data_IF_776446038247
#
_entry.id   IF_776446038247
#
_cell.length_a   1.000
_cell.length_b   1.000
_cell.length_c   1.000
_cell.angle_alpha   90.00
_cell.angle_beta   90.00
_cell.angle_gamma   90.00
#
_symmetry.space_group_name_H-M   'P 1'
#
loop_
_entity.id
_entity.type
_entity.pdbx_description
1 polymer ?
#
# COMPACT_ATOMS: atom_id res chain seq x y z
N UNK A 1 -18.45 -6.54 -6.45
CA UNK A 1 -18.69 -8.02 -6.34
C UNK A 1 -18.67 -8.83 -4.79
N UNK A 2 -17.15 -8.30 -4.40
CA UNK A 2 -16.36 -8.26 -2.99
C UNK A 2 -17.23 -8.12 -1.85
N UNK A 3 -18.16 -6.55 -1.85
CA UNK A 3 -19.13 -6.08 -1.31
C UNK A 3 -20.06 -6.90 -0.84
N UNK A 4 -20.42 -7.50 -1.75
CA UNK A 4 -21.68 -8.58 -1.85
C UNK A 4 -21.73 -9.74 -1.22
N UNK A 5 -20.50 -10.62 -1.59
CA UNK A 5 -19.70 -11.39 -0.85
C UNK A 5 -19.92 -11.24 0.36
N UNK A 6 -18.82 -10.11 1.00
CA UNK A 6 -18.41 -10.07 2.41
C UNK A 6 -19.76 -9.85 3.05
N UNK A 7 -20.81 -9.16 2.63
CA UNK A 7 -22.22 -9.34 3.57
C UNK A 7 -22.50 -10.95 3.65
N UNK A 8 -22.82 -11.66 2.46
CA UNK A 8 -23.44 -12.73 2.74
C UNK A 8 -22.64 -13.75 3.68
N UNK A 9 -21.25 -13.71 3.81
CA UNK A 9 -20.18 -14.42 4.31
C UNK A 9 -20.32 -13.62 5.93
N UNK A 10 -19.99 -12.57 6.41
CA UNK A 10 -20.00 -12.20 7.37
C UNK A 10 -21.66 -12.20 8.20
N UNK A 11 -22.60 -12.44 7.19
CA UNK A 11 -23.86 -12.92 8.38
C UNK A 11 -23.94 -14.36 8.31
N UNK A 12 -23.48 -15.19 7.53
CA UNK A 12 -23.82 -16.64 7.39
C UNK A 12 -22.53 -17.69 8.40
N UNK A 13 -21.47 -16.70 8.18
CA UNK A 13 -21.11 -17.45 9.87
C UNK A 13 -21.14 -16.65 11.39
N UNK A 14 -22.21 -15.89 11.13
CA UNK A 14 -22.21 -14.89 12.31
C UNK A 14 -20.79 -14.41 12.70
N UNK A 15 -19.72 -13.55 11.81
CA UNK A 15 -18.91 -12.95 12.34
C UNK A 15 -19.28 -11.67 13.54
N UNK A 16 -17.87 -11.26 14.60
CA UNK A 16 -18.26 -10.96 15.11
C UNK A 16 -17.97 -9.39 14.44
N UNK A 17 -18.07 -8.26 15.62
CA UNK A 17 -17.94 -7.08 15.07
C UNK A 17 -17.72 -5.90 13.46
N UNK A 18 -19.14 -6.27 13.23
CA UNK A 18 -19.12 -6.35 11.45
C UNK A 18 -18.89 -5.03 11.08
N UNK A 19 -19.86 -3.98 12.11
CA UNK A 19 -19.33 -2.65 12.08
C UNK A 19 -17.71 -2.26 11.64
N UNK A 20 -17.06 -2.44 12.35
CA UNK A 20 -15.37 -2.42 12.06
C UNK A 20 -14.97 -3.13 10.98
N UNK A 21 -15.65 -4.29 10.63
CA UNK A 21 -15.01 -4.46 9.60
C UNK A 21 -15.76 -3.96 8.13
N UNK A 22 -17.07 -3.49 8.18
CA UNK A 22 -17.12 -2.87 7.22
C UNK A 22 -16.83 -1.42 6.80
N UNK A 23 -16.63 -0.64 7.70
CA UNK A 23 -15.98 0.58 8.02
C UNK A 23 -14.56 0.54 7.36
N UNK A 24 -13.68 -0.48 8.03
CA UNK A 24 -11.95 -0.82 7.67
C UNK A 24 -12.49 -1.30 6.03
N UNK A 25 -13.05 -1.92 5.54
CA UNK A 25 -13.54 -2.69 4.28
C UNK A 25 -13.75 -1.05 3.35
N UNK A 26 -14.52 -0.36 3.60
CA UNK A 26 -15.08 0.60 2.34
C UNK A 26 -14.11 1.57 2.95
N UNK A 27 -13.69 1.49 3.73
CA UNK A 27 -11.55 2.33 3.75
C UNK A 27 -10.93 2.12 2.77
N UNK A 28 -11.01 1.07 2.98
CA UNK A 28 -9.80 0.48 2.46
C UNK A 28 -10.22 0.80 0.52
N UNK A 29 -11.47 0.31 0.06
CA UNK A 29 -11.89 0.62 -0.93
C UNK A 29 -11.73 1.98 -1.66
N UNK A 30 -11.93 2.69 -0.83
CA UNK A 30 -11.94 4.44 -0.98
C UNK A 30 -10.43 5.27 -0.85
N UNK A 31 -9.67 4.10 -0.12
CA UNK A 31 -8.15 4.95 -0.37
C UNK A 31 -7.81 4.40 -1.70
N UNK A 32 -8.16 2.94 -2.34
CA UNK A 32 -7.68 2.34 -3.82
C UNK A 32 -8.30 3.32 -4.35
N UNK A 33 -9.17 4.17 -5.00
CA UNK A 33 -9.88 4.78 -5.57
C UNK A 33 -9.07 6.05 -5.70
N UNK A 34 -9.17 6.48 -4.46
CA UNK A 34 -8.13 8.04 -3.92
C UNK A 34 -7.02 7.77 -4.81
N UNK A 35 -5.88 6.79 -4.56
CA UNK A 35 -4.61 6.87 -4.87
C UNK A 35 -4.96 6.11 -6.27
N UNK A 36 -6.03 6.03 -7.24
CA UNK A 36 -5.98 5.92 -8.62
C UNK A 36 -6.14 7.32 -9.90
N UNK A 37 -7.74 8.20 -8.62
CA UNK A 37 -7.61 9.35 -9.19
C UNK A 37 -6.60 10.47 -8.38
N UNK A 38 -5.07 9.88 -7.22
CA UNK A 38 -4.20 10.91 -7.34
C UNK A 38 -3.84 11.85 -8.78
N UNK A 39 -4.02 13.05 -8.49
CA UNK A 39 -3.12 13.69 -9.35
C UNK A 39 -1.47 13.89 -9.19
N UNK A 40 -0.68 13.95 -8.15
CA UNK A 40 0.51 14.01 -7.88
C UNK A 40 1.08 12.49 -7.06
N UNK A 41 2.11 12.46 -6.97
CA UNK A 41 2.64 11.33 -6.23
C UNK A 41 2.70 11.86 -4.60
N UNK A 42 2.34 12.75 -3.89
CA UNK A 42 2.38 13.07 -2.51
C UNK A 42 0.89 12.59 -2.67
N UNK A 43 -0.35 13.13 -3.20
CA UNK A 43 -1.49 12.58 -3.03
C UNK A 43 -1.56 10.94 -3.17
N UNK A 44 -1.44 10.43 -4.27
CA UNK A 44 -0.75 8.97 -3.71
C UNK A 44 -0.43 8.49 -3.62
N UNK A 45 0.48 8.95 -2.39
CA UNK A 45 1.32 8.05 -1.00
C UNK A 45 0.15 8.23 0.09
N UNK A 46 -0.26 9.42 0.43
CA UNK A 46 -0.94 9.46 1.05
C UNK A 46 -1.86 8.31 1.01
N UNK A 47 -2.97 7.77 -0.01
CA UNK A 47 -3.85 7.07 -0.15
C UNK A 47 -3.16 5.93 -0.10
N UNK A 48 -1.76 5.33 -0.67
CA UNK A 48 -0.87 4.22 -0.23
C UNK A 48 -1.12 3.81 1.37
N UNK A 49 -0.49 4.86 2.10
CA UNK A 49 -0.34 4.60 3.08
C UNK A 49 -1.76 4.35 4.38
N UNK A 50 -2.81 5.25 3.50
CA UNK A 50 -4.30 5.03 4.43
C UNK A 50 -4.73 3.51 4.02
N UNK A 51 -4.60 3.20 2.64
CA UNK A 51 -4.94 1.70 2.49
C UNK A 51 -4.17 0.86 3.37
N UNK A 52 -3.07 0.60 3.71
CA UNK A 52 -2.14 -0.04 4.64
C UNK A 52 -2.82 0.27 6.12
N UNK A 53 -3.09 1.60 6.52
CA UNK A 53 -3.70 1.46 7.72
C UNK A 53 -5.18 0.82 7.48
N UNK A 54 -6.33 0.81 7.13
CA UNK A 54 -7.54 0.32 6.81
C UNK A 54 -7.68 -1.36 6.11
N UNK A 55 -6.22 -1.79 5.67
CA UNK A 55 -6.40 -3.33 6.19
C UNK A 55 -5.74 -4.19 6.99
N UNK A 56 -4.67 -3.53 7.90
CA UNK A 56 -4.41 -3.66 9.06
C UNK A 56 -5.28 -3.92 10.02
N UNK A 57 -6.63 -3.50 10.73
CA UNK A 57 -7.55 -4.03 11.34
C UNK A 57 -8.33 -4.89 10.65
N UNK A 58 -8.50 -5.16 9.29
CA UNK A 58 -8.93 -6.05 8.47
C UNK A 58 -8.28 -7.46 9.14
N UNK A 59 -6.96 -7.97 8.73
CA UNK A 59 -5.81 -8.66 8.88
C UNK A 59 -5.72 -9.36 10.05
N UNK A 60 -6.25 -8.06 11.17
CA UNK A 60 -6.71 -8.63 12.66
C UNK A 60 -7.89 -9.01 12.77
N UNK A 61 -8.61 -8.89 12.16
CA UNK A 61 -10.05 -9.29 12.64
C UNK A 61 -10.26 -10.34 13.18
N UNK A 62 -10.12 -11.69 12.80
CA UNK A 62 -10.20 -12.49 13.73
C UNK A 62 -9.78 -12.86 15.27
N UNK A 63 -9.15 -11.60 15.25
CA UNK A 63 -8.45 -11.72 17.29
C UNK A 63 -7.97 -12.62 17.57
N UNK A 64 -7.53 -13.79 16.94
CA UNK A 64 -6.11 -14.67 17.13
C UNK A 64 -4.86 -14.14 16.85
N UNK A 65 -4.10 -15.04 18.50
CA UNK A 65 -2.52 -14.70 18.22
C UNK A 65 -2.10 -14.45 17.11
N UNK A 66 -2.29 -15.33 15.63
CA UNK A 66 -2.05 -15.54 13.96
C UNK A 66 -2.34 -14.47 13.58
N UNK A 67 -3.49 -14.03 14.16
CA UNK A 67 -4.27 -13.13 13.03
C UNK A 67 -3.49 -11.43 12.98
N UNK A 68 -2.81 -11.23 15.06
CA UNK A 68 -2.20 -10.12 15.22
C UNK A 68 -0.95 -10.45 14.57
N UNK A 69 -0.35 -11.66 14.90
CA UNK A 69 1.04 -11.88 14.51
C UNK A 69 1.30 -11.56 12.37
N UNK A 70 0.09 -11.88 12.31
CA UNK A 70 0.08 -11.31 10.55
C UNK A 70 -0.38 -9.95 10.55
N UNK A 71 -1.10 -9.29 10.95
CA UNK A 71 -1.45 -8.11 11.05
C UNK A 71 0.00 -7.44 11.10
N UNK A 72 0.63 -7.47 12.40
CA UNK A 72 1.75 -6.85 12.83
C UNK A 72 3.04 -6.79 12.02
N UNK A 73 3.19 -8.29 11.01
CA UNK A 73 4.08 -8.35 9.85
C UNK A 73 3.47 -7.83 9.25
N UNK A 74 2.70 -7.58 8.18
CA UNK A 74 2.05 -6.55 7.48
C UNK A 74 2.78 -5.30 7.49
N UNK A 75 2.07 -4.86 8.80
CA UNK A 75 2.00 -3.26 8.63
C UNK A 75 3.90 -3.14 8.89
N UNK A 76 5.00 -3.63 9.63
CA UNK A 76 5.67 -3.78 9.67
C UNK A 76 6.76 -3.38 8.16
N UNK A 77 6.33 -4.56 7.35
CA UNK A 77 6.75 -4.59 6.08
C UNK A 77 6.83 -3.45 5.26
N UNK A 78 5.20 -3.08 5.04
CA UNK A 78 4.24 -2.25 4.13
C UNK A 78 4.76 -0.94 4.50
N UNK A 79 4.71 -0.58 5.70
CA UNK A 79 5.10 0.65 6.20
C UNK A 79 6.33 1.07 6.67
N UNK A 80 7.21 0.23 6.82
CA UNK A 80 8.66 0.10 6.86
C UNK A 80 9.13 0.35 5.77
N UNK A 81 8.62 -0.43 4.71
CA UNK A 81 9.38 0.05 3.35
C UNK A 81 9.14 1.30 2.48
N UNK A 82 7.96 1.50 3.05
CA UNK A 82 7.35 3.11 2.50
C UNK A 82 7.84 4.02 3.49
N UNK A 83 7.84 4.20 4.29
CA UNK A 83 8.94 4.92 5.50
C UNK A 83 10.57 5.33 5.08
N UNK A 84 11.41 3.92 4.76
CA UNK A 84 12.59 4.36 4.27
C UNK A 84 13.04 4.07 3.50
N UNK A 85 12.15 3.81 2.00
CA UNK A 85 12.81 3.86 0.28
C UNK A 85 11.67 4.51 -0.30
N UNK A 86 10.14 4.65 -0.25
CA UNK A 86 9.30 5.52 -0.66
C UNK A 86 9.10 6.94 -0.10
N UNK A 87 9.04 7.29 0.55
CA UNK A 87 9.07 8.65 1.19
C UNK A 87 9.99 9.45 0.78
N UNK A 88 11.96 9.14 1.15
CA UNK A 88 13.02 9.72 1.05
C UNK A 88 12.75 9.78 -0.55
N UNK A 89 12.13 8.48 -1.35
CA UNK A 89 11.91 8.83 -3.23
C UNK A 89 11.25 10.19 -3.44
N UNK A 90 10.39 10.34 -3.16
CA UNK A 90 9.22 11.13 -3.11
C UNK A 90 10.07 12.55 -2.59
N UNK A 91 10.56 12.47 -1.75
CA UNK A 91 11.47 14.14 -0.87
C UNK A 91 12.31 13.91 -2.13
N UNK A 92 13.55 12.62 -2.53
CA UNK A 92 14.49 13.29 -3.67
C UNK A 92 13.85 13.33 -4.94
N UNK A 93 12.83 13.34 -5.16
CA UNK A 93 12.25 13.55 -6.92
C UNK A 93 11.71 14.86 -6.91
N UNK A 94 10.89 15.24 -5.44
CA UNK A 94 10.69 16.89 -5.46
C UNK A 94 11.58 18.08 -5.35
N UNK A 95 12.46 17.55 -4.82
CA UNK A 95 14.21 18.37 -4.85
C UNK A 95 14.63 18.45 -5.85
N UNK A 96 14.59 17.42 -7.28
CA UNK A 96 15.27 17.41 -8.12
C UNK A 96 14.11 17.62 -9.29
N UNK A 97 12.73 17.79 -9.08
CA UNK A 97 11.72 18.36 -10.38
C UNK A 97 10.88 19.71 -9.91
N UNK A 98 11.44 19.97 -8.45
CA UNK A 98 10.48 21.14 -7.79
C UNK A 98 9.17 20.68 -8.11
N UNK A 99 8.42 19.37 -8.70
CA UNK A 99 7.13 19.25 -8.70
C UNK A 99 6.97 17.49 -8.14
N UNK A 100 5.53 17.17 -7.99
CA UNK A 100 5.33 15.91 -7.99
C UNK A 100 4.07 15.94 -8.94
N UNK A 101 3.82 16.74 -9.63
CA UNK A 101 2.13 16.12 -10.17
C UNK A 101 2.80 15.47 -11.86
N UNK A 102 1.85 14.22 -12.15
CA UNK A 102 2.04 12.94 -12.99
C UNK A 102 2.25 14.05 -14.29
N UNK A 103 3.08 14.02 -15.18
CA UNK A 103 3.28 14.58 -16.52
C UNK A 103 3.55 13.52 -17.18
N UNK A 104 3.29 13.34 -18.75
CA UNK A 104 3.44 13.00 -19.56
C UNK A 104 4.93 12.68 -20.07
N UNK A 105 6.05 13.74 -20.12
CA UNK A 105 6.87 14.01 -20.00
C UNK A 105 7.71 13.41 -19.43
N UNK A 106 7.41 12.66 -18.14
CA UNK A 106 8.05 12.04 -16.66
C UNK A 106 9.00 13.60 -16.25
N UNK A 107 8.84 13.01 -14.79
CA UNK A 107 9.05 14.44 -13.71
C UNK A 107 10.53 14.74 -13.67
N UNK A 108 11.76 13.46 -14.10
CA UNK A 108 13.05 13.42 -14.06
C UNK A 108 13.54 13.11 -15.59
N UNK A 109 13.03 13.46 -16.29
CA UNK A 109 13.06 13.52 -17.98
C UNK A 109 14.83 14.34 -18.24
N UNK A 110 14.77 15.59 -17.85
CA UNK A 110 16.27 16.54 -17.66
C UNK A 110 17.29 16.38 -16.97
N UNK A 111 17.24 15.18 -15.50
CA UNK A 111 18.32 14.43 -15.02
C UNK A 111 19.17 13.74 -15.63
N UNK A 112 18.92 12.95 -16.89
CA UNK A 112 19.86 11.98 -17.68
C UNK A 112 21.08 12.64 -18.79
N UNK A 113 21.70 14.05 -18.34
CA UNK A 113 22.44 14.66 -19.17
C UNK A 113 23.52 14.62 -18.40
N UNK A 114 23.82 13.64 -16.99
CA UNK A 114 25.22 13.79 -16.88
C UNK A 114 25.24 12.21 -15.89
N UNK A 115 26.30 11.59 -15.50
CA UNK A 115 27.03 10.48 -15.20
C UNK A 115 25.77 10.43 -13.49
N UNK A 116 26.07 11.32 -12.90
CA UNK A 116 25.74 11.72 -11.25
C UNK A 116 24.38 12.13 -11.50
N UNK A 117 23.36 12.24 -12.73
CA UNK A 117 22.17 12.02 -12.86
C UNK A 117 21.70 10.82 -13.25
N UNK A 118 22.17 10.07 -13.70
CA UNK A 118 21.94 8.70 -14.34
C UNK A 118 21.78 7.53 -13.37
N UNK A 119 23.00 8.10 -12.04
CA UNK A 119 22.98 7.30 -10.96
C UNK A 119 22.16 7.64 -10.18
N UNK A 120 21.70 8.72 -10.13
CA UNK A 120 20.69 9.70 -9.25
C UNK A 120 19.21 8.92 -9.33
N UNK A 121 18.86 8.65 -11.04
CA UNK A 121 17.71 7.95 -11.52
C UNK A 121 17.72 6.32 -11.00
N UNK A 122 19.16 5.62 -10.88
CA UNK A 122 18.96 4.53 -10.67
C UNK A 122 18.62 4.17 -9.20
N UNK A 123 18.98 4.82 -8.39
CA UNK A 123 18.88 5.39 -6.73
C UNK A 123 17.52 5.19 -6.66
N UNK A 124 16.83 6.06 -7.47
CA UNK A 124 15.52 6.48 -7.34
C UNK A 124 14.50 5.80 -7.94
N UNK A 125 14.99 4.36 -8.66
CA UNK A 125 14.09 3.52 -9.46
C UNK A 125 14.06 2.14 -8.38
N UNK A 126 15.54 2.52 -7.74
CA UNK A 126 15.60 0.61 -6.62
C UNK A 126 14.75 1.22 -5.42
N UNK A 127 14.78 2.45 -4.85
CA UNK A 127 13.82 2.81 -3.85
C UNK A 127 12.16 2.78 -4.33
N UNK A 128 11.97 2.93 -5.37
CA UNK A 128 10.12 3.09 -5.64
C UNK A 128 10.06 1.75 -5.80
N UNK A 129 10.56 0.94 -6.50
CA UNK A 129 11.15 -0.91 -6.25
C UNK A 129 10.24 -1.38 -4.64
N UNK A 130 11.74 -0.75 -4.14
CA UNK A 130 11.65 -1.59 -2.92
C UNK A 130 10.11 -0.45 -2.14
N UNK A 131 10.27 0.15 -2.02
CA UNK A 131 9.33 1.48 -1.02
C UNK A 131 8.02 0.71 -2.08
N UNK A 132 7.96 0.70 -2.75
CA UNK A 132 6.41 -0.34 -3.26
C UNK A 132 6.12 -1.88 -2.93
N UNK A 133 6.32 -2.03 -1.70
CA UNK A 133 6.44 -3.43 -1.85
C UNK A 133 5.46 -3.89 -1.04
N UNK A 134 4.18 -3.39 -1.31
CA UNK A 134 2.41 -4.04 -2.18
C UNK A 134 2.60 -5.02 -3.21
N UNK A 135 3.39 -4.68 -4.09
CA UNK A 135 3.63 -5.15 -5.15
C UNK A 135 4.22 -6.43 -4.91
N UNK A 136 4.12 -6.93 -3.61
CA UNK A 136 4.82 -8.27 -3.14
C UNK A 136 6.11 -9.00 -3.52
N UNK A 137 6.75 -8.01 -4.51
CA UNK A 137 8.14 -8.52 -5.03
C UNK A 137 9.03 -9.39 -4.43
N UNK A 138 9.89 -10.04 -4.96
CA UNK A 138 10.73 -10.88 -4.08
C UNK A 138 11.91 -9.89 -3.75
N UNK A 139 12.58 -9.77 -2.12
CA UNK A 139 12.30 -11.24 -1.52
C UNK A 139 11.33 -10.34 -0.44
N UNK A 140 10.95 -9.18 -0.40
CA UNK A 140 9.61 -8.67 0.26
C UNK A 140 8.19 -9.48 0.18
N UNK A 141 8.20 -10.25 -0.30
CA UNK A 141 6.61 -10.90 -0.77
C UNK A 141 6.21 -11.48 0.84
N UNK A 142 7.16 -11.77 1.86
CA UNK A 142 6.64 -12.66 2.68
C UNK A 142 5.39 -12.25 3.66
N UNK A 143 5.33 -11.29 3.72
CA UNK A 143 4.18 -10.60 4.50
C UNK A 143 2.92 -11.21 4.08
N UNK A 144 2.81 -11.54 2.58
CA UNK A 144 1.36 -11.38 1.57
C UNK A 144 0.91 -12.85 2.64
N UNK A 145 1.89 -13.90 2.49
CA UNK A 145 0.99 -15.36 2.58
C UNK A 145 0.70 -14.91 4.07
N UNK A 146 1.65 -14.33 5.06
CA UNK A 146 1.06 -14.20 6.50
C UNK A 146 0.27 -13.16 6.34
N UNK A 147 -0.67 -12.40 6.06
CA UNK A 147 -1.86 -11.62 5.91
C UNK A 147 -2.97 -12.38 5.53
N UNK A 148 -2.76 -14.15 4.85
CA UNK A 148 -3.92 -14.91 5.19
C UNK A 148 -4.66 -15.44 5.95
N UNK A 149 -4.55 -14.74 7.21
CA UNK A 149 -5.20 -15.02 8.10
C UNK A 149 -6.73 -14.34 8.02
N UNK A 150 -6.79 -13.05 7.43
CA UNK A 150 -7.85 -12.23 7.02
C UNK A 150 -8.92 -12.91 6.49
N UNK A 151 -10.19 -12.73 6.83
CA UNK A 151 -11.28 -13.14 6.32
C UNK A 151 -11.35 -13.18 4.73
N UNK A 152 -11.67 -14.38 4.12
CA UNK A 152 -11.63 -14.53 3.05
C UNK A 152 -11.90 -13.60 1.86
N UNK A 153 -12.97 -12.49 2.21
CA UNK A 153 -13.59 -11.64 1.22
C UNK A 153 -12.29 -10.40 1.18
N UNK A 154 -11.43 -10.12 2.28
CA UNK A 154 -10.46 -9.38 2.60
C UNK A 154 -9.40 -9.62 1.68
N UNK A 155 -8.99 -10.58 1.47
CA UNK A 155 -7.87 -11.60 0.76
C UNK A 155 -8.11 -11.78 -0.55
N UNK A 156 -9.54 -11.36 -0.90
CA UNK A 156 -10.16 -11.29 -2.68
C UNK A 156 -9.78 -9.85 -2.61
N UNK A 157 -9.79 -9.02 -1.52
CA UNK A 157 -9.85 -7.17 -2.21
C UNK A 157 -7.96 -7.01 -1.91
N UNK A 158 -7.22 -7.52 -1.83
CA UNK A 158 -5.64 -7.22 -1.82
C UNK A 158 -5.31 -8.02 -3.11
#
# INVERSE_FOLDING_TARGET
LTSFYSIGYMRSLKEHNQTRYFICFAGSLSATIGAAFASNLFTMYIFYEALTLFTYPLIAHEETSDAFRGARIYLIYLLGTSIAFLLPAIIGTYLQAGSLDFVSSGLLSQTMNSEAGTLFLTIMFFMYIIGVAKAAIMPLHSWLPNAMVAPTPVSALL
#
